data_IF_363834335331
#
_entry.id   IF_363834335331
#
_cell.length_a   1.000
_cell.length_b   1.000
_cell.length_c   1.000
_cell.angle_alpha   90.00
_cell.angle_beta   90.00
_cell.angle_gamma   90.00
#
_symmetry.space_group_name_H-M   'P 1'
#
loop_
_entity.id
_entity.type
_entity.pdbx_description
1 polymer ?
#
# COMPACT_ATOMS: atom_id res chain seq x y z
N UNK A 1 18.77 -5.21 14.75
CA UNK A 1 16.85 -5.21 14.56
C UNK A 1 16.48 -6.63 14.38
N UNK A 2 16.74 -7.42 15.65
CA UNK A 2 15.87 -8.84 15.37
C UNK A 2 14.43 -8.72 15.16
N UNK A 3 14.08 -9.11 13.88
CA UNK A 3 12.76 -9.30 13.48
C UNK A 3 12.14 -10.95 13.76
N UNK A 4 11.70 -11.30 14.83
CA UNK A 4 11.17 -11.90 15.34
C UNK A 4 9.32 -12.25 13.99
N UNK A 5 9.78 -13.16 13.42
CA UNK A 5 8.49 -13.50 12.53
C UNK A 5 7.22 -13.86 13.28
N UNK A 6 6.75 -13.16 13.88
CA UNK A 6 5.48 -13.34 14.03
C UNK A 6 4.14 -13.47 12.83
N UNK A 7 4.07 -14.68 12.75
CA UNK A 7 3.17 -15.32 11.11
C UNK A 7 1.86 -14.22 11.86
N UNK A 8 1.46 -13.44 10.64
CA UNK A 8 0.47 -12.44 10.87
C UNK A 8 -0.22 -12.74 9.55
N UNK A 9 -1.61 -13.40 9.41
CA UNK A 9 -2.78 -13.95 8.77
C UNK A 9 -2.66 -12.04 8.03
N UNK A 10 -2.92 -12.38 6.51
CA UNK A 10 -3.30 -11.28 5.92
C UNK A 10 -3.72 -11.55 4.55
N UNK A 11 -5.20 -11.51 5.03
CA UNK A 11 -6.72 -12.03 4.14
C UNK A 11 -7.00 -10.88 3.49
N UNK A 12 -7.23 -10.65 1.88
CA UNK A 12 -8.30 -9.64 1.12
C UNK A 12 -9.17 -9.33 2.08
N UNK A 13 -8.91 -7.79 2.09
CA UNK A 13 -10.11 -7.10 2.87
C UNK A 13 -11.17 -6.96 1.72
N UNK A 14 -11.25 -7.53 0.31
CA UNK A 14 -12.13 -7.51 -0.41
C UNK A 14 -13.79 -7.01 0.23
N UNK A 15 -14.17 -8.07 1.26
CA UNK A 15 -15.64 -8.36 2.10
C UNK A 15 -15.55 -6.80 2.79
N UNK A 16 -14.33 -6.48 4.07
CA UNK A 16 -14.29 -5.93 5.40
C UNK A 16 -14.44 -4.40 4.51
N UNK A 17 -13.82 -4.23 3.36
CA UNK A 17 -13.09 -3.48 2.21
C UNK A 17 -11.80 -2.92 3.09
N UNK A 18 -12.27 -2.40 4.53
CA UNK A 18 -10.41 -2.08 5.26
C UNK A 18 -10.87 -3.55 6.22
N UNK A 19 -9.15 -3.42 6.55
CA UNK A 19 -8.46 -4.26 7.24
C UNK A 19 -7.05 -3.74 8.01
N UNK A 20 -7.11 -3.66 9.60
CA UNK A 20 -6.39 -2.54 10.01
C UNK A 20 -5.37 -4.13 11.00
N UNK A 21 -4.48 -3.75 10.66
CA UNK A 21 -3.05 -4.70 11.50
C UNK A 21 -2.60 -3.78 12.91
N UNK A 22 -2.21 -3.46 13.47
CA UNK A 22 -2.19 -3.22 15.09
C UNK A 22 -0.95 -3.96 14.83
N UNK A 23 0.12 -3.35 14.22
CA UNK A 23 1.69 -3.84 14.76
C UNK A 23 2.04 -2.84 16.33
N UNK A 24 3.24 -3.18 16.88
CA UNK A 24 3.44 -2.56 18.38
C UNK A 24 4.28 -0.99 17.59
N UNK A 25 4.49 -0.79 16.67
CA UNK A 25 5.22 0.45 16.11
C UNK A 25 4.01 1.26 15.34
N UNK A 26 3.33 0.82 14.30
CA UNK A 26 2.67 1.16 13.52
C UNK A 26 1.50 0.57 13.07
N UNK A 27 0.35 1.22 12.65
CA UNK A 27 -0.70 0.65 12.56
C UNK A 27 -0.76 0.57 10.58
N UNK A 28 -1.18 -0.61 10.28
CA UNK A 28 -1.24 -1.02 8.87
C UNK A 28 -2.85 -0.63 8.47
N UNK A 29 -3.62 0.41 7.44
CA UNK A 29 -4.74 0.42 7.35
C UNK A 29 -4.37 0.01 5.83
N UNK A 30 -5.72 -1.14 5.80
CA UNK A 30 -5.54 -2.22 4.41
C UNK A 30 -6.88 -2.34 3.83
N UNK A 31 -6.30 -1.22 2.43
CA UNK A 31 -8.10 -0.93 1.92
C UNK A 31 -7.86 -1.82 0.56
N UNK A 32 -8.74 -2.51 0.45
CA UNK A 32 -9.33 -2.63 -0.82
C UNK A 32 -10.60 -2.16 -1.70
N UNK A 33 -10.80 -1.41 -2.57
CA UNK A 33 -11.60 -0.54 -2.98
C UNK A 33 -12.21 -1.11 -4.19
N UNK A 34 -11.97 -2.65 -4.77
CA UNK A 34 -12.28 -3.50 -5.67
C UNK A 34 -14.06 -3.23 -5.82
N UNK A 35 -15.14 -3.17 -4.82
CA UNK A 35 -15.97 -2.96 -4.60
C UNK A 35 -16.89 -1.56 -4.61
N UNK A 36 -16.03 -0.79 -4.52
CA UNK A 36 -16.43 1.22 -4.11
C UNK A 36 -17.00 1.38 -5.59
N UNK A 37 -17.77 1.92 -5.93
CA UNK A 37 -18.27 2.50 -7.41
C UNK A 37 -18.19 4.12 -7.33
N UNK A 38 -18.48 4.38 -6.31
CA UNK A 38 -18.56 5.84 -5.98
C UNK A 38 -17.69 6.49 -5.07
N UNK A 39 -17.12 7.50 -5.47
CA UNK A 39 -16.15 8.18 -4.53
C UNK A 39 -16.09 8.94 -2.92
N UNK A 40 -17.60 9.28 -2.94
CA UNK A 40 -18.44 9.44 -1.44
C UNK A 40 -18.39 7.96 -0.67
N UNK A 41 -18.92 7.10 -1.12
CA UNK A 41 -18.36 6.08 -0.03
C UNK A 41 -17.16 5.61 -0.04
N UNK A 42 -15.82 5.96 -0.06
CA UNK A 42 -14.51 6.06 0.04
C UNK A 42 -14.32 6.57 1.73
N UNK A 43 -15.20 7.87 1.75
CA UNK A 43 -14.83 8.97 2.85
C UNK A 43 -16.16 8.00 3.90
N UNK A 44 -16.77 6.94 4.07
CA UNK A 44 -17.47 7.18 5.28
C UNK A 44 -16.28 5.47 5.68
N UNK A 45 -15.12 5.19 5.08
CA UNK A 45 -14.54 3.91 5.48
C UNK A 45 -13.19 4.17 6.33
N UNK A 46 -14.01 5.55 7.31
CA UNK A 46 -12.78 5.98 8.65
C UNK A 46 -11.64 6.15 8.02
N UNK A 47 -11.49 7.07 6.52
CA UNK A 47 -10.23 7.58 6.16
C UNK A 47 -9.67 8.14 6.85
N UNK A 48 -10.05 9.78 7.74
CA UNK A 48 -9.60 10.21 8.49
C UNK A 48 -8.66 9.56 9.24
N UNK A 49 -9.13 8.74 10.03
CA UNK A 49 -8.23 7.49 11.33
C UNK A 49 -6.90 7.16 10.96
N UNK A 50 -6.59 6.89 8.91
CA UNK A 50 -5.77 6.58 8.65
C UNK A 50 -5.26 6.85 8.27
N UNK A 51 -4.69 8.53 7.85
CA UNK A 51 -4.38 9.58 7.94
C UNK A 51 -2.96 9.32 8.70
N UNK A 52 -1.69 9.60 8.82
CA UNK A 52 -0.80 9.46 9.69
C UNK A 52 -0.11 8.05 9.76
N UNK A 53 -0.64 7.00 9.72
CA UNK A 53 -0.60 5.45 9.33
C UNK A 53 -0.06 4.98 8.38
N UNK A 54 0.54 4.00 8.42
CA UNK A 54 0.57 3.26 7.02
C UNK A 54 -0.67 2.68 6.73
N UNK A 55 -0.50 3.42 5.51
CA UNK A 55 -1.59 2.78 4.12
C UNK A 55 -1.52 2.15 3.05
N UNK A 56 -2.32 1.27 3.14
CA UNK A 56 -2.08 0.45 1.62
C UNK A 56 -3.73 0.64 1.34
N UNK A 57 -3.48 0.96 0.04
CA UNK A 57 -4.89 0.22 -0.95
C UNK A 57 -4.34 -0.26 -1.96
N UNK A 58 -5.00 -1.30 -2.38
CA UNK A 58 -6.23 -2.27 -3.44
C UNK A 58 -6.91 -1.34 -4.77
N UNK A 59 -6.83 -1.30 -5.93
CA UNK A 59 -7.66 -0.66 -7.03
C UNK A 59 -7.73 0.39 -6.32
N UNK A 60 -6.61 1.71 -6.50
CA UNK A 60 -6.94 3.27 -5.55
C UNK A 60 -7.73 3.86 -7.05
N UNK A 61 -8.43 3.67 -7.99
CA UNK A 61 -8.39 4.03 -9.10
C UNK A 61 -9.80 5.27 -8.66
N UNK A 62 -10.50 5.04 -7.80
CA UNK A 62 -11.73 5.87 -7.39
C UNK A 62 -11.06 6.81 -6.29
N UNK A 63 -9.88 6.44 -5.70
CA UNK A 63 -9.33 7.56 -4.65
C UNK A 63 -8.27 8.07 -5.59
N UNK A 64 -7.93 7.96 -6.78
CA UNK A 64 -6.48 9.04 -8.02
C UNK A 64 -6.65 10.58 -7.62
N UNK A 65 -7.80 11.06 -7.40
CA UNK A 65 -7.87 12.78 -6.98
C UNK A 65 -7.46 12.92 -5.49
N UNK A 66 -7.39 12.50 -4.78
CA UNK A 66 -6.85 12.13 -3.20
C UNK A 66 -5.41 11.81 -2.70
N UNK A 67 -5.15 10.99 -3.44
CA UNK A 67 -3.88 10.44 -3.89
C UNK A 67 -2.69 11.59 -3.06
N UNK A 68 -1.94 11.13 -1.47
CA UNK A 68 -0.69 11.76 -0.97
C UNK A 68 0.00 12.28 -1.59
N UNK A 69 0.71 13.42 -1.79
CA UNK A 69 1.85 14.08 -2.05
C UNK A 69 3.07 13.29 -2.40
N UNK A 70 3.46 12.54 -0.93
CA UNK A 70 4.23 11.52 -0.77
C UNK A 70 3.44 10.21 -0.97
N UNK A 71 3.61 9.47 -1.72
CA UNK A 71 3.34 8.07 -1.68
C UNK A 71 3.92 7.01 -2.60
N UNK A 72 4.12 5.92 -2.59
CA UNK A 72 4.66 4.59 -3.33
C UNK A 72 3.49 4.21 -4.26
N UNK A 73 3.46 4.06 -5.52
CA UNK A 73 2.70 3.13 -6.72
C UNK A 73 3.45 2.31 -7.06
N UNK A 74 2.43 1.07 -6.78
CA UNK A 74 3.15 -0.13 -6.78
C UNK A 74 2.01 -1.09 -8.17
N UNK A 75 2.58 -1.48 -9.48
CA UNK A 75 2.40 -2.07 -10.35
C UNK A 75 3.05 -3.08 -10.67
N UNK A 76 1.88 -4.25 -10.84
CA UNK A 76 2.02 -5.83 -11.16
C UNK A 76 1.57 -6.13 -12.57
N UNK A 77 2.60 -6.52 -12.92
CA UNK A 77 2.02 -7.15 -14.48
C UNK A 77 2.52 -8.85 -14.58
N UNK A 78 1.24 -9.23 -15.26
CA UNK A 78 1.91 -11.16 -15.09
C UNK A 78 2.73 -11.42 -16.33
N UNK A 79 3.25 -12.08 -15.75
CA UNK A 79 4.55 -12.60 -17.18
C UNK A 79 4.35 -14.38 -16.82
N UNK A 80 5.33 -14.58 -18.11
CA UNK A 80 4.77 -16.35 -18.63
C UNK A 80 5.50 -16.73 -17.29
N UNK A 81 5.00 -18.49 -16.46
CA UNK A 81 5.02 -19.01 -16.05
C UNK A 81 4.95 -18.95 -14.29
N UNK A 82 4.33 -18.37 -14.30
CA UNK A 82 3.56 -17.50 -12.98
C UNK A 82 4.33 -16.67 -12.32
N UNK A 83 5.71 -15.75 -13.08
CA UNK A 83 6.02 -14.75 -12.78
C UNK A 83 5.65 -13.51 -12.88
N UNK A 84 5.63 -11.95 -12.02
CA UNK A 84 5.26 -10.71 -11.68
C UNK A 84 6.29 -10.04 -12.08
N UNK A 85 5.85 -9.35 -12.97
CA UNK A 85 6.74 -7.56 -13.21
C UNK A 85 6.53 -6.97 -12.42
N UNK A 86 7.42 -6.13 -11.24
CA UNK A 86 6.60 -5.18 -10.31
C UNK A 86 7.51 -3.98 -10.66
N UNK A 87 6.54 -3.04 -11.32
CA UNK A 87 7.17 -1.31 -11.36
C UNK A 87 6.89 -0.87 -9.81
N UNK A 88 7.58 -0.19 -9.68
CA UNK A 88 7.82 0.74 -8.08
C UNK A 88 7.93 2.21 -8.66
N UNK A 89 7.13 2.99 -8.55
CA UNK A 89 7.06 4.82 -8.72
C UNK A 89 7.07 5.64 -7.24
N UNK A 90 7.71 6.10 -7.41
CA UNK A 90 7.88 6.83 -5.61
C UNK A 90 7.40 8.40 -6.43
N UNK A 91 6.70 8.98 -5.64
CA UNK A 91 6.27 10.65 -5.43
C UNK A 91 6.59 11.08 -4.50
N UNK A 92 7.15 12.19 -4.41
CA UNK A 92 6.86 13.88 -3.70
C UNK A 92 8.52 13.27 -3.17
N UNK A 93 8.55 13.72 -1.75
CA UNK A 93 9.90 13.46 -1.29
C UNK A 93 10.82 11.99 -1.10
N UNK A 94 9.94 10.98 -1.32
CA UNK A 94 10.80 9.63 -1.56
C UNK A 94 11.30 9.55 -2.80
N UNK A 95 11.03 11.10 -3.69
CA UNK A 95 11.86 10.11 -5.27
C UNK A 95 13.63 10.82 -4.63
N UNK A 96 14.02 11.00 -3.57
CA UNK A 96 15.12 11.43 -3.19
C UNK A 96 15.79 10.18 -2.50
N UNK A 97 15.25 9.66 -1.84
CA UNK A 97 15.25 8.34 -1.37
C UNK A 97 15.81 7.19 -2.59
N UNK A 98 15.25 7.28 -3.64
CA UNK A 98 15.32 6.13 -4.57
C UNK A 98 16.54 5.64 -5.08
N UNK A 99 18.00 6.30 -5.14
CA UNK A 99 19.17 6.39 -5.36
C UNK A 99 19.60 5.51 -4.11
N UNK A 100 19.49 5.81 -2.79
CA UNK A 100 20.12 5.30 -1.81
C UNK A 100 19.49 4.06 -1.98
N UNK A 101 18.13 4.11 -2.13
CA UNK A 101 17.57 2.54 -2.26
C UNK A 101 18.08 1.37 -3.38
N UNK A 102 18.01 1.55 -4.39
CA UNK A 102 18.84 1.55 -5.43
C UNK A 102 20.15 0.56 -5.29
N UNK A 103 21.20 1.66 -4.41
CA UNK A 103 22.19 1.37 -4.16
C UNK A 103 22.74 0.11 -3.11
N UNK A 104 21.70 0.15 -2.77
CA UNK A 104 21.34 -1.05 -1.47
C UNK A 104 20.91 -2.33 -2.37
N UNK A 105 20.33 -2.18 -3.03
CA UNK A 105 19.68 -3.41 -3.61
C UNK A 105 20.77 -4.36 -4.59
N UNK A 106 21.54 -3.46 -5.26
CA UNK A 106 22.35 -3.67 -6.29
C UNK A 106 23.64 -4.09 -5.74
N UNK A 107 23.89 -4.00 -4.25
CA UNK A 107 24.82 -4.76 -3.55
C UNK A 107 24.64 -6.33 -2.81
N UNK A 108 23.60 -6.94 -3.50
CA UNK A 108 23.29 -7.90 -3.06
C UNK A 108 23.39 -8.95 -4.30
#
# INVERSE_FOLDING_TARGET
MNFQKKKIKVPSPTFPIVQIYDLKTINIWHYDLYRIEKKKEFFNLDFDSAVGNCVIVEWPDIFSDYFPKDRIEIFFEDEKNNARDVRIKLFGTLQSIKEKLWKKLDQK
#
